data_IF_756508745387
#
_entry.id   IF_756508745387
#
_cell.length_a   1.000
_cell.length_b   1.000
_cell.length_c   1.000
_cell.angle_alpha   90.00
_cell.angle_beta   90.00
_cell.angle_gamma   90.00
#
_symmetry.space_group_name_H-M   'P 1'
#
loop_
_entity.id
_entity.type
_entity.pdbx_description
1 polymer ?
#
# COMPACT_ATOMS: atom_id res chain seq x y z
N UNK A 1 6.30 47.86 7.43
CA UNK A 1 5.79 48.98 7.03
C UNK A 1 4.54 48.10 6.87
N UNK A 2 3.75 47.76 7.88
CA UNK A 2 2.41 48.16 7.83
C UNK A 2 1.18 47.31 7.10
N UNK A 3 0.68 46.44 8.32
CA UNK A 3 -0.61 46.09 8.25
C UNK A 3 -1.73 46.32 7.35
N UNK A 4 -2.77 45.28 7.35
CA UNK A 4 -3.84 45.64 8.35
C UNK A 4 -4.58 44.01 8.23
N UNK A 5 -4.63 42.88 9.35
CA UNK A 5 -5.86 43.58 10.03
C UNK A 5 -7.34 43.59 9.77
N UNK A 6 -8.22 42.43 9.27
CA UNK A 6 -9.57 42.98 9.28
C UNK A 6 -9.93 41.17 9.90
N UNK A 7 -10.22 41.49 11.13
CA UNK A 7 -11.54 40.67 11.54
C UNK A 7 -12.70 41.11 11.50
N UNK A 8 -13.86 40.37 11.23
CA UNK A 8 -15.31 40.67 11.40
C UNK A 8 -15.87 39.39 11.32
N UNK A 9 -17.01 39.30 12.46
CA UNK A 9 -17.47 38.03 12.98
C UNK A 9 -18.97 37.83 12.23
N UNK A 10 -19.31 36.57 12.88
CA UNK A 10 -20.94 36.06 13.01
C UNK A 10 -21.51 35.88 12.06
N UNK A 11 -22.20 35.14 11.65
CA UNK A 11 -23.62 34.86 12.32
C UNK A 11 -24.64 32.92 12.41
N UNK A 12 -24.31 32.78 13.74
CA UNK A 12 -25.35 31.82 14.24
C UNK A 12 -26.31 31.49 13.38
N UNK A 13 -27.00 30.02 12.53
CA UNK A 13 -28.28 30.06 12.15
C UNK A 13 -28.37 28.47 12.45
N UNK A 14 -28.77 28.61 13.84
CA UNK A 14 -29.66 27.42 13.80
C UNK A 14 -30.47 26.94 13.17
N UNK A 15 -31.21 25.80 12.53
CA UNK A 15 -32.29 24.75 12.06
C UNK A 15 -32.63 24.09 12.55
N UNK A 16 -32.70 23.49 13.19
CA UNK A 16 -33.47 22.18 13.70
C UNK A 16 -34.53 21.84 12.76
N UNK A 17 -34.25 21.05 11.94
CA UNK A 17 -35.56 20.06 11.55
C UNK A 17 -35.66 18.98 12.21
N UNK A 18 -36.72 18.29 12.96
CA UNK A 18 -36.66 16.92 13.40
C UNK A 18 -37.60 16.57 12.22
N UNK A 19 -37.21 15.44 11.70
CA UNK A 19 -38.02 14.92 10.55
C UNK A 19 -37.98 12.97 11.33
N UNK A 20 -39.10 12.86 11.90
CA UNK A 20 -39.56 11.70 12.16
C UNK A 20 -39.79 10.67 11.24
N UNK A 21 -39.18 9.94 10.68
CA UNK A 21 -40.01 8.47 10.07
C UNK A 21 -39.89 7.00 10.57
N UNK A 22 -40.40 7.09 11.33
CA UNK A 22 -40.29 5.68 12.10
C UNK A 22 -41.19 4.74 10.29
N UNK A 23 -40.19 3.92 9.90
CA UNK A 23 -40.78 2.76 8.91
C UNK A 23 -39.82 1.77 9.75
N UNK A 24 -40.93 0.77 10.21
CA UNK A 24 -40.60 -0.75 10.25
C UNK A 24 -40.69 -1.61 9.28
N UNK A 25 -39.45 -1.82 8.35
CA UNK A 25 -39.47 -2.67 7.34
C UNK A 25 -38.32 -4.04 7.60
N UNK A 26 -39.09 -4.85 8.03
CA UNK A 26 -38.46 -5.85 8.31
C UNK A 26 -38.00 -6.27 6.62
N UNK A 27 -36.75 -6.58 6.42
CA UNK A 27 -36.14 -6.83 5.15
C UNK A 27 -34.83 -7.82 5.81
N UNK A 28 -34.76 -9.46 6.30
CA UNK A 28 -34.59 -10.39 6.50
C UNK A 28 -33.68 -10.30 4.77
N UNK A 29 -32.57 -9.50 4.41
CA UNK A 29 -31.99 -9.95 3.16
C UNK A 29 -30.13 -10.52 4.29
N UNK A 30 -30.32 -12.00 3.44
CA UNK A 30 -28.62 -12.24 3.97
C UNK A 30 -27.43 -11.55 3.20
N UNK A 31 -26.92 -10.36 3.72
CA UNK A 31 -25.88 -9.79 3.30
C UNK A 31 -24.64 -10.95 3.36
N UNK A 32 -24.45 -11.75 2.65
CA UNK A 32 -22.76 -12.23 2.89
C UNK A 32 -22.11 -11.09 3.45
N UNK A 33 -21.67 -11.14 4.39
CA UNK A 33 -20.18 -10.56 4.39
C UNK A 33 -19.17 -10.34 3.32
N UNK A 34 -19.44 -9.04 2.99
CA UNK A 34 -18.36 -8.93 2.08
C UNK A 34 -16.68 -9.04 3.34
N UNK A 35 -16.29 -9.35 2.27
CA UNK A 35 -14.53 -9.69 3.24
C UNK A 35 -14.73 -7.58 3.17
N UNK A 36 -14.91 -7.21 4.57
CA UNK A 36 -14.59 -6.03 5.28
C UNK A 36 -12.68 -6.39 4.90
N UNK A 37 -11.75 -5.28 4.57
CA UNK A 37 -10.37 -5.08 4.70
C UNK A 37 -10.18 -5.60 5.97
N UNK A 38 -9.55 -6.60 6.27
CA UNK A 38 -9.42 -7.18 7.53
C UNK A 38 -8.04 -6.39 8.26
N UNK A 39 -8.53 -6.01 9.17
CA UNK A 39 -7.52 -5.04 9.86
C UNK A 39 -6.51 -6.01 10.38
N UNK A 40 -5.68 -6.40 9.64
CA UNK A 40 -4.35 -7.45 10.04
C UNK A 40 -3.36 -7.13 10.87
N UNK A 41 -4.02 -7.37 11.80
CA UNK A 41 -2.75 -7.09 13.24
C UNK A 41 -1.65 -8.06 13.10
N UNK A 42 -0.60 -7.13 13.24
CA UNK A 42 0.69 -7.89 12.73
C UNK A 42 1.02 -8.94 13.43
N UNK A 43 0.43 -9.90 14.04
CA UNK A 43 0.95 -10.96 14.44
C UNK A 43 0.20 -12.64 13.36
N UNK A 44 -0.93 -11.54 12.46
CA UNK A 44 -1.37 -13.07 11.59
C UNK A 44 -1.01 -12.75 10.10
N UNK A 45 -0.10 -12.79 9.38
CA UNK A 45 0.43 -12.86 8.28
C UNK A 45 0.65 -14.27 8.01
N UNK A 46 -0.22 -14.70 7.20
CA UNK A 46 -0.10 -15.79 6.21
C UNK A 46 1.27 -16.02 5.80
N UNK A 47 1.69 -17.30 6.63
CA UNK A 47 3.26 -17.86 5.79
C UNK A 47 3.06 -17.74 3.88
N UNK A 48 2.43 -18.52 3.73
CA UNK A 48 2.21 -18.05 1.94
C UNK A 48 2.51 -16.31 1.88
N UNK A 49 1.64 -16.08 2.30
CA UNK A 49 1.83 -14.08 2.10
C UNK A 49 3.33 -14.11 2.32
N UNK A 50 3.96 -14.09 3.34
CA UNK A 50 5.36 -14.23 3.71
C UNK A 50 6.10 -14.19 2.44
N UNK A 51 6.07 -15.99 2.04
CA UNK A 51 7.01 -16.24 1.19
C UNK A 51 6.99 -15.59 -0.42
N UNK A 52 5.71 -15.14 -0.88
CA UNK A 52 5.31 -14.07 -1.79
C UNK A 52 5.79 -13.00 -1.80
N UNK A 53 5.80 -12.58 -0.68
CA UNK A 53 6.89 -11.09 -0.20
C UNK A 53 8.58 -11.16 -0.17
N UNK A 54 8.70 -12.15 0.33
CA UNK A 54 10.15 -12.86 0.17
C UNK A 54 10.30 -12.75 -1.47
N UNK A 55 9.96 -13.74 -1.89
CA UNK A 55 10.31 -13.97 -3.17
C UNK A 55 10.11 -12.53 -3.90
N UNK A 56 9.05 -11.86 -3.80
CA UNK A 56 9.12 -10.52 -4.50
C UNK A 56 10.07 -9.47 -4.55
N UNK A 57 10.61 -9.63 -2.57
CA UNK A 57 11.66 -8.25 -2.31
C UNK A 57 13.27 -8.72 -3.39
N UNK A 58 13.19 -10.25 -3.64
CA UNK A 58 14.69 -10.64 -4.10
C UNK A 58 14.14 -9.98 -5.75
N UNK A 59 13.20 -10.08 -6.30
CA UNK A 59 12.77 -10.20 -7.56
C UNK A 59 12.97 -8.12 -7.68
N UNK A 60 12.30 -7.90 -6.88
CA UNK A 60 12.08 -6.50 -7.15
C UNK A 60 13.54 -6.06 -6.83
N UNK A 61 14.55 -5.92 -6.07
CA UNK A 61 16.28 -6.05 -5.82
C UNK A 61 16.55 -5.87 -7.18
N UNK A 62 16.69 -7.34 -7.50
CA UNK A 62 17.41 -7.47 -8.92
C UNK A 62 16.59 -6.80 -10.74
N UNK A 63 15.20 -6.23 -10.48
CA UNK A 63 14.80 -5.26 -11.40
C UNK A 63 15.28 -4.11 -11.09
N UNK A 64 15.27 -3.51 -9.59
CA UNK A 64 15.89 -2.35 -9.63
C UNK A 64 17.41 -2.27 -9.65
N UNK A 65 18.23 -3.51 -9.90
CA UNK A 65 19.49 -2.92 -10.16
C UNK A 65 20.03 -2.49 -11.09
N UNK A 66 18.95 -3.71 -12.22
CA UNK A 66 19.26 -3.89 -13.72
C UNK A 66 18.59 -2.68 -14.77
N UNK A 67 17.26 -1.79 -14.07
CA UNK A 67 17.22 -0.82 -14.23
C UNK A 67 18.38 0.97 -14.47
N UNK A 68 18.69 0.43 -13.52
CA UNK A 68 19.73 1.55 -12.68
C UNK A 68 20.58 1.35 -13.29
N UNK A 69 21.03 0.35 -13.62
CA UNK A 69 22.40 0.49 -14.70
C UNK A 69 21.98 1.26 -15.96
N UNK A 70 20.71 0.76 -16.60
CA UNK A 70 20.17 1.33 -17.90
C UNK A 70 20.23 2.69 -17.71
N UNK A 71 19.66 2.93 -16.44
CA UNK A 71 19.08 4.49 -16.21
C UNK A 71 20.45 5.21 -16.68
N UNK A 72 21.61 4.51 -16.02
CA UNK A 72 23.41 5.34 -15.88
C UNK A 72 23.92 5.70 -17.21
N UNK A 73 23.51 3.92 -17.93
CA UNK A 73 23.95 4.62 -19.41
C UNK A 73 23.25 4.75 -20.50
N UNK A 74 22.07 4.91 -20.35
CA UNK A 74 20.76 5.84 -21.54
C UNK A 74 21.39 7.39 -21.39
N UNK A 75 20.89 8.09 -22.39
CA UNK A 75 20.98 9.59 -22.47
C UNK A 75 19.29 9.82 -22.33
N UNK A 76 20.28 11.30 -21.55
CA UNK A 76 19.21 11.93 -20.96
C UNK A 76 17.87 12.27 -21.35
N UNK A 77 17.37 12.11 -22.76
CA UNK A 77 16.31 11.60 -23.47
C UNK A 77 15.32 10.46 -23.05
N UNK A 78 16.06 9.52 -23.04
CA UNK A 78 15.47 8.26 -22.57
C UNK A 78 15.37 7.49 -21.23
N UNK A 79 15.92 8.42 -20.43
CA UNK A 79 15.89 8.15 -18.60
C UNK A 79 14.57 8.21 -18.66
N UNK A 80 13.45 8.89 -18.77
CA UNK A 80 11.99 9.23 -18.62
C UNK A 80 11.64 7.96 -18.93
N UNK A 81 11.78 7.18 -20.11
CA UNK A 81 10.77 6.12 -20.95
C UNK A 81 11.45 5.04 -19.75
N UNK A 82 12.91 5.01 -19.88
CA UNK A 82 13.36 3.61 -19.06
C UNK A 82 12.86 3.94 -17.41
N UNK A 83 12.49 5.01 -16.95
CA UNK A 83 11.93 4.94 -15.11
C UNK A 83 10.79 4.67 -15.56
N UNK A 84 9.40 4.61 -16.08
CA UNK A 84 8.50 4.20 -16.87
C UNK A 84 8.12 2.85 -16.56
N UNK A 85 9.20 2.34 -17.35
CA UNK A 85 9.67 0.73 -17.74
C UNK A 85 10.07 0.54 -16.32
N UNK A 86 11.01 0.62 -15.33
CA UNK A 86 11.40 0.28 -14.53
C UNK A 86 9.59 0.48 -13.41
N UNK A 87 9.23 0.73 -13.54
CA UNK A 87 8.06 1.11 -12.68
C UNK A 87 7.21 -0.17 -12.75
N UNK A 88 6.75 -0.20 -14.44
CA UNK A 88 5.87 -1.32 -14.54
C UNK A 88 6.36 -2.61 -13.77
N UNK A 89 7.77 -2.60 -14.06
CA UNK A 89 8.10 -4.03 -13.86
C UNK A 89 8.55 -4.41 -12.57
N UNK A 90 8.59 -3.44 -11.54
CA UNK A 90 8.42 -3.34 -10.26
C UNK A 90 7.08 -3.88 -9.64
N UNK A 91 5.83 -3.38 -10.48
CA UNK A 91 4.65 -3.45 -10.02
C UNK A 91 4.52 -4.90 -10.17
N UNK A 92 4.99 -5.13 -11.72
CA UNK A 92 4.93 -6.87 -12.48
C UNK A 92 5.71 -8.08 -11.15
N UNK A 93 6.49 -7.54 -10.28
CA UNK A 93 7.16 -7.92 -9.73
C UNK A 93 6.94 -8.58 -8.99
N UNK A 94 5.66 -8.15 -8.19
CA UNK A 94 5.18 -7.89 -6.79
C UNK A 94 3.65 -8.48 -7.27
N UNK A 95 3.14 -8.17 -8.27
CA UNK A 95 1.98 -8.61 -8.85
C UNK A 95 1.72 -10.39 -9.23
N UNK A 96 3.22 -10.77 -10.01
CA UNK A 96 3.48 -11.99 -10.63
C UNK A 96 3.28 -12.98 -9.17
N UNK A 97 3.75 -12.59 -8.01
CA UNK A 97 3.51 -13.10 -6.39
C UNK A 97 2.30 -13.32 -6.20
N UNK A 98 1.41 -12.68 -6.45
CA UNK A 98 -0.19 -13.05 -5.94
C UNK A 98 0.01 -11.78 -4.81
N UNK A 99 0.55 -11.12 -4.67
CA UNK A 99 0.55 -9.93 -3.88
C UNK A 99 -0.11 -8.59 -4.78
N UNK A 100 -0.77 -7.34 -3.90
CA UNK A 100 -1.47 -6.25 -4.51
C UNK A 100 0.21 -5.73 -4.03
N UNK A 101 0.57 -4.01 -4.64
CA UNK A 101 1.60 -3.61 -4.20
C UNK A 101 1.40 -2.62 -2.40
N UNK A 102 -0.26 -2.70 -2.48
CA UNK A 102 -0.18 -2.30 -0.91
C UNK A 102 0.19 -3.15 -0.12
N UNK A 103 -0.31 -4.93 -0.44
CA UNK A 103 0.00 -5.68 0.85
C UNK A 103 1.39 -6.01 0.76
N UNK A 104 2.67 -5.95 -0.03
CA UNK A 104 3.38 -5.64 -0.28
C UNK A 104 4.46 -5.03 0.34
N UNK A 105 4.31 -3.59 0.84
CA UNK A 105 4.35 -2.31 0.93
C UNK A 105 4.23 -2.53 2.96
N UNK A 106 3.23 -2.92 3.10
CA UNK A 106 2.05 -3.05 4.07
C UNK A 106 3.08 -4.46 5.13
N UNK A 107 2.76 -5.36 4.15
CA UNK A 107 4.21 -6.52 5.00
C UNK A 107 5.41 -5.70 5.18
N UNK A 108 6.13 -5.24 4.32
CA UNK A 108 7.64 -4.23 5.03
C UNK A 108 7.54 -3.30 5.89
N UNK A 109 6.66 -2.86 5.81
CA UNK A 109 6.21 -1.91 6.80
C UNK A 109 6.22 -2.23 8.40
N UNK A 110 5.81 -3.60 8.17
CA UNK A 110 5.57 -4.22 9.22
C UNK A 110 6.67 -5.42 9.24
N UNK A 111 7.68 -5.29 8.63
CA UNK A 111 8.89 -6.21 9.02
C UNK A 111 9.88 -4.85 9.74
N UNK A 112 9.69 -3.51 9.25
CA UNK A 112 10.71 -2.41 9.73
C UNK A 112 10.38 -2.19 11.67
N UNK A 113 9.68 -2.84 11.45
CA UNK A 113 8.50 -2.28 12.67
C UNK A 113 8.45 -3.19 14.15
N UNK A 114 8.16 -4.70 13.30
CA UNK A 114 8.32 -5.93 14.31
C UNK A 114 9.34 -6.77 13.73
N UNK A 115 10.06 -7.23 14.77
CA UNK A 115 11.46 -7.97 14.50
C UNK A 115 11.21 -9.18 14.27
N UNK A 116 10.09 -10.16 14.96
CA UNK A 116 9.32 -11.17 14.24
C UNK A 116 8.63 -11.58 12.95
N UNK A 117 8.19 -10.57 12.45
CA UNK A 117 7.98 -10.21 11.23
C UNK A 117 9.37 -9.96 9.93
N UNK A 118 10.04 -9.55 10.78
CA UNK A 118 11.59 -9.18 10.00
C UNK A 118 11.87 -10.45 9.99
N UNK A 119 12.05 -11.53 10.81
CA UNK A 119 12.79 -12.95 10.86
C UNK A 119 12.28 -13.74 10.11
N UNK A 120 10.88 -13.60 9.74
CA UNK A 120 10.48 -14.88 9.42
C UNK A 120 10.33 -14.13 7.51
N UNK A 121 10.85 -12.97 7.69
CA UNK A 121 10.73 -12.62 6.21
C UNK A 121 11.99 -12.69 5.66
N UNK A 122 13.08 -12.49 6.05
CA UNK A 122 14.57 -13.02 5.98
C UNK A 122 14.55 -14.10 5.96
N UNK A 123 14.61 -15.21 6.76
CA UNK A 123 14.43 -16.93 6.88
C UNK A 123 14.01 -17.50 5.32
N UNK A 124 12.83 -16.61 4.39
CA UNK A 124 12.44 -17.19 3.18
C UNK A 124 13.27 -16.22 2.33
N UNK A 125 14.10 -15.25 2.47
CA UNK A 125 14.85 -14.76 1.70
C UNK A 125 15.63 -15.79 0.86
N UNK A 126 16.52 -16.24 -0.27
CA UNK A 126 17.26 -17.16 -0.14
C UNK A 126 18.41 -16.01 -0.78
N UNK A 127 19.90 -16.30 -0.11
CA UNK A 127 20.78 -15.76 -0.50
C UNK A 127 21.24 -15.99 -2.21
N UNK A 128 21.62 -15.23 -3.11
CA UNK A 128 21.59 -15.68 -4.47
C UNK A 128 22.95 -16.93 -4.46
N UNK A 129 22.07 -17.50 -5.13
CA UNK A 129 23.43 -18.70 -5.07
C UNK A 129 24.78 -18.34 -6.08
N UNK A 130 25.59 -18.27 -5.57
CA UNK A 130 26.90 -18.05 -5.70
C UNK A 130 27.72 -18.79 -6.96
#
# INVERSE_FOLDING_TARGET
>A
MRQQLLILPLAATVLTVAWLFSVPVANAQTQSPSPSPSEQTPKDIPDQKLDAAATALEQVASVKEDYQRRIKAADPSDRNRIAEEAHNALVKAVTDRGLSVEEYTSILQLAENDPDVREKLLQRIHPPAD
#
